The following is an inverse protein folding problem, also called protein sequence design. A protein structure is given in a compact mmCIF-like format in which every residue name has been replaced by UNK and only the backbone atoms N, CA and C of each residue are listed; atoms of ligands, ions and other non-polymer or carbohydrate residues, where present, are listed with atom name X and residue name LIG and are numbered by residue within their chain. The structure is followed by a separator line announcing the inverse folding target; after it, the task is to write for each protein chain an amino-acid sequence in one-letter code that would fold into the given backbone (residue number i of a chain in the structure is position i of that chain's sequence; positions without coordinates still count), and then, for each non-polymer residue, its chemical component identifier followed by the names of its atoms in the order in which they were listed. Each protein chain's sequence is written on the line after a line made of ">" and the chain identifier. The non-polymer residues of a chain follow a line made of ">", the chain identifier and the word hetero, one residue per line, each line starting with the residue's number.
data_IF_437676772732
#
_entry.id   IF_437676772732
#
_cell.length_a   1.000
_cell.length_b   1.000
_cell.length_c   1.000
_cell.angle_alpha   90.00
_cell.angle_beta   90.00
_cell.angle_gamma   90.00
#
_symmetry.space_group_name_H-M   'P 1'
#
loop_
_entity.id
_entity.type
_entity.pdbx_description
1 polymer ?
#
# COMPACT_ATOMS: atom_id res chain seq x y z
N UNK A 1 -35.47 38.23 -6.47
CA UNK A 1 -34.24 37.93 -5.97
C UNK A 1 -34.71 36.65 -5.13
N UNK A 2 -33.58 35.15 -5.62
CA UNK A 2 -34.41 34.35 -5.21
C UNK A 2 -33.86 33.67 -3.96
N UNK A 3 -34.77 32.71 -3.36
CA UNK A 3 -34.55 31.62 -2.46
C UNK A 3 -35.82 30.76 -2.02
N UNK A 4 -35.99 29.65 -2.81
CA UNK A 4 -36.89 28.98 -2.20
C UNK A 4 -35.84 27.57 -2.22
N UNK A 5 -36.07 27.29 -0.94
CA UNK A 5 -35.48 26.06 -0.21
C UNK A 5 -36.53 25.30 0.18
N UNK A 6 -36.64 24.18 -1.04
CA UNK A 6 -37.56 22.95 -1.15
C UNK A 6 -36.56 21.83 -0.46
N UNK A 7 -36.56 21.40 0.85
CA UNK A 7 -36.28 20.23 1.31
C UNK A 7 -36.70 18.59 0.83
N UNK A 8 -35.66 17.71 0.48
CA UNK A 8 -35.66 16.54 0.42
C UNK A 8 -36.65 15.82 -0.31
N UNK A 9 -36.49 15.13 -1.40
CA UNK A 9 -36.93 13.49 -1.34
C UNK A 9 -36.03 12.73 -2.31
N UNK A 10 -35.69 12.39 -2.12
CA UNK A 10 -34.53 11.02 -3.14
C UNK A 10 -33.91 9.77 -2.37
N UNK A 11 -35.22 8.54 -2.72
CA UNK A 11 -34.92 7.23 -1.86
C UNK A 11 -33.57 6.96 -0.94
N UNK A 12 -33.14 6.12 -0.43
CA UNK A 12 -32.56 5.38 0.03
C UNK A 12 -32.00 4.40 -0.79
N UNK A 13 -30.56 4.41 -1.23
CA UNK A 13 -30.14 3.02 -2.20
C UNK A 13 -30.24 2.31 -1.61
N UNK A 14 -30.63 1.06 -1.55
CA UNK A 14 -30.53 -0.07 -0.30
C UNK A 14 -29.10 -0.24 -0.34
N UNK A 15 -28.39 -0.37 0.64
CA UNK A 15 -27.47 -1.03 1.52
C UNK A 15 -27.41 -2.79 0.76
N UNK A 16 -26.82 -2.54 -0.23
CA UNK A 16 -25.57 -3.76 -0.33
C UNK A 16 -25.15 -4.09 0.64
N UNK A 17 -25.48 -4.65 1.72
CA UNK A 17 -24.46 -5.65 2.95
C UNK A 17 -23.66 -6.34 2.60
N UNK A 18 -22.45 -6.70 3.30
CA UNK A 18 -21.48 -7.39 2.91
C UNK A 18 -20.43 -6.70 2.27
N UNK A 19 -19.25 -6.26 2.76
CA UNK A 19 -18.12 -7.20 3.28
C UNK A 19 -17.74 -6.64 4.98
N UNK A 20 -18.27 -7.30 5.77
CA UNK A 20 -17.51 -7.00 6.93
C UNK A 20 -17.72 -8.54 7.87
N UNK A 21 -18.32 -9.42 7.19
CA UNK A 21 -18.19 -11.00 8.18
C UNK A 21 -17.29 -11.82 7.49
N UNK A 22 -16.12 -11.59 6.93
CA UNK A 22 -14.99 -12.01 6.42
C UNK A 22 -13.58 -11.28 6.61
N UNK A 23 -13.60 -10.66 7.52
CA UNK A 23 -12.20 -9.84 8.14
C UNK A 23 -12.05 -10.59 9.11
N UNK A 24 -13.23 -11.16 9.79
CA UNK A 24 -13.18 -11.86 11.11
C UNK A 24 -12.18 -13.51 10.70
N UNK A 25 -12.03 -13.83 9.66
CA UNK A 25 -11.25 -15.19 9.55
C UNK A 25 -9.75 -15.19 9.31
N UNK A 26 -9.14 -13.98 8.88
CA UNK A 26 -8.05 -13.50 8.12
C UNK A 26 -7.30 -12.36 8.73
N UNK A 27 -7.05 -12.00 10.32
CA UNK A 27 -6.92 -10.62 10.82
C UNK A 27 -5.29 -10.34 10.33
N UNK A 28 -4.96 -10.97 9.40
CA UNK A 28 -3.31 -10.32 8.65
C UNK A 28 -3.57 -10.50 7.36
N UNK A 29 -4.87 -10.85 6.89
CA UNK A 29 -4.82 -10.59 5.52
C UNK A 29 -4.35 -9.18 4.79
N UNK A 30 -5.24 -7.78 5.35
CA UNK A 30 -5.14 -6.57 4.91
C UNK A 30 -3.19 -6.23 5.09
N UNK A 31 -2.66 -7.13 6.10
CA UNK A 31 -1.04 -6.46 6.41
C UNK A 31 0.06 -7.05 5.59
N UNK A 32 -0.78 -8.55 5.09
CA UNK A 32 0.08 -9.17 3.95
C UNK A 32 -0.06 -8.66 2.36
N UNK A 33 -1.20 -8.38 2.55
CA UNK A 33 -1.85 -7.42 1.07
C UNK A 33 -0.68 -6.17 1.24
N UNK A 34 -0.49 -5.47 2.39
CA UNK A 34 -0.09 -4.04 2.04
C UNK A 34 1.95 -4.45 2.06
N UNK A 35 2.49 -5.70 2.87
CA UNK A 35 3.65 -5.78 2.29
C UNK A 35 3.92 -6.85 1.15
N UNK A 36 2.97 -7.03 0.47
CA UNK A 36 2.98 -7.73 -1.15
C UNK A 36 2.80 -6.69 -2.18
N UNK A 37 2.46 -5.59 -1.74
CA UNK A 37 1.77 -3.70 -2.54
C UNK A 37 2.87 -3.33 -2.69
N UNK A 38 3.87 -2.99 -1.52
CA UNK A 38 5.44 -2.36 -1.14
C UNK A 38 6.52 -2.91 -1.92
N UNK A 39 6.50 -4.37 -1.76
CA UNK A 39 7.31 -5.24 -2.04
C UNK A 39 7.47 -5.46 -3.56
N UNK A 40 5.87 -5.20 -4.32
CA UNK A 40 5.85 -5.07 -5.90
C UNK A 40 6.15 -3.49 -6.30
N UNK A 41 5.77 -2.59 -5.68
CA UNK A 41 6.04 -1.63 -5.51
C UNK A 41 7.87 -1.02 -5.67
N UNK A 42 8.56 -1.39 -4.67
CA UNK A 42 10.14 -1.47 -4.63
C UNK A 42 10.59 -2.33 -5.66
N UNK A 43 10.25 -3.46 -5.76
CA UNK A 43 10.56 -3.92 -7.37
C UNK A 43 10.41 -3.45 -8.41
N UNK A 44 9.09 -2.78 -8.88
CA UNK A 44 9.17 -2.16 -9.93
C UNK A 44 9.91 -0.78 -9.93
N UNK A 45 9.90 -0.04 -9.55
CA UNK A 45 11.31 1.02 -9.00
C UNK A 45 12.58 0.43 -9.06
N UNK A 46 13.03 -0.89 -8.65
CA UNK A 46 14.71 -1.36 -8.41
C UNK A 46 14.29 -1.83 -10.57
N UNK A 47 13.37 -2.39 -11.27
CA UNK A 47 13.11 -2.69 -12.42
C UNK A 47 13.72 -1.92 -13.57
N UNK A 48 13.13 -0.44 -13.11
CA UNK A 48 13.55 0.53 -13.70
C UNK A 48 15.24 1.18 -14.03
N UNK A 49 15.62 0.43 -12.81
CA UNK A 49 17.26 0.68 -13.01
C UNK A 49 17.80 -0.29 -12.89
N UNK A 50 17.31 -1.99 -12.96
CA UNK A 50 18.10 -2.89 -13.19
C UNK A 50 17.84 -3.57 -14.69
N UNK A 51 16.86 -2.82 -15.72
CA UNK A 51 17.21 -3.36 -16.91
C UNK A 51 18.10 -2.95 -17.58
N UNK A 52 18.61 -4.27 -18.71
CA UNK A 52 19.78 -4.21 -19.64
C UNK A 52 20.83 -3.77 -19.21
N UNK A 53 20.87 -1.96 -18.34
CA UNK A 53 22.86 -2.31 -18.23
C UNK A 53 22.51 -1.18 -16.84
N UNK A 54 21.37 -0.47 -16.46
CA UNK A 54 21.25 0.33 -15.24
C UNK A 54 21.65 1.66 -16.02
N UNK A 55 22.03 1.80 -17.22
CA UNK A 55 22.32 2.97 -18.27
C UNK A 55 21.05 4.44 -18.02
N UNK A 56 19.88 4.26 -17.93
CA UNK A 56 18.69 4.90 -17.42
C UNK A 56 19.15 5.79 -16.48
N UNK A 57 19.30 5.09 -14.84
CA UNK A 57 19.89 5.80 -13.69
C UNK A 57 21.30 6.30 -13.65
N UNK A 58 22.08 5.97 -14.83
CA UNK A 58 23.77 6.39 -15.00
C UNK A 58 23.71 7.85 -15.82
N UNK A 59 22.70 8.19 -16.36
CA UNK A 59 22.08 9.16 -17.25
C UNK A 59 21.14 9.89 -16.36
N UNK A 60 20.81 9.75 -15.58
CA UNK A 60 20.14 11.12 -14.96
C UNK A 60 21.35 11.57 -13.62
N UNK A 61 21.26 13.41 -13.66
CA UNK A 61 21.65 13.73 -12.54
C UNK A 61 22.06 12.84 -11.56
N UNK A 62 22.73 13.72 -10.68
CA UNK A 62 23.52 13.35 -9.60
C UNK A 62 22.34 13.02 -8.41
N UNK A 63 21.68 14.21 -8.26
CA UNK A 63 20.67 14.44 -7.31
C UNK A 63 19.67 13.51 -7.53
N UNK A 64 19.25 13.20 -8.99
CA UNK A 64 17.88 12.38 -8.93
C UNK A 64 18.56 11.11 -8.71
N UNK A 65 19.54 10.67 -9.40
CA UNK A 65 20.10 9.28 -8.97
C UNK A 65 19.91 9.14 -7.24
N UNK A 66 20.62 10.05 -6.31
CA UNK A 66 20.82 10.32 -5.07
C UNK A 66 18.92 9.64 -4.39
N UNK A 67 17.90 10.81 -4.84
CA UNK A 67 16.82 10.81 -4.42
C UNK A 67 16.38 9.55 -5.06
N UNK A 68 16.29 8.97 -5.72
CA UNK A 68 15.94 7.54 -6.38
C UNK A 68 16.38 6.29 -5.36
N UNK A 69 17.24 6.12 -5.15
CA UNK A 69 18.42 5.78 -3.90
C UNK A 69 17.70 5.92 -2.69
N UNK A 70 17.15 7.35 -2.19
CA UNK A 70 16.77 7.19 -1.04
C UNK A 70 15.16 6.84 -1.24
N UNK A 71 14.59 6.86 -2.10
CA UNK A 71 13.05 6.14 -1.99
C UNK A 71 12.92 4.68 -1.68
N UNK A 72 14.44 3.82 -2.83
CA UNK A 72 14.34 2.83 -2.69
C UNK A 72 14.84 2.17 -1.19
N UNK A 73 16.00 3.23 -0.63
CA UNK A 73 15.84 2.62 1.02
C UNK A 73 14.78 2.81 2.07
N UNK A 74 13.57 4.00 2.44
CA UNK A 74 12.51 4.17 2.90
C UNK A 74 11.30 3.03 2.42
N UNK A 75 10.82 2.55 0.98
CA UNK A 75 10.05 1.76 1.01
C UNK A 75 11.04 -0.13 1.23
N UNK A 76 11.85 0.22 1.21
CA UNK A 76 12.81 -1.03 1.63
C UNK A 76 13.00 -1.10 3.41
N UNK A 77 13.20 0.03 4.26
CA UNK A 77 12.30 0.04 5.65
C UNK A 77 10.92 -0.08 5.55
N UNK A 78 10.28 0.34 5.31
CA UNK A 78 8.06 0.13 5.19
C UNK A 78 8.11 -1.21 5.18
N UNK A 79 8.87 -1.50 3.69
CA UNK A 79 8.43 -3.80 3.81
C UNK A 79 9.07 -4.24 5.29
N UNK A 80 10.22 -4.14 5.64
CA UNK A 80 10.62 -4.45 6.44
C UNK A 80 10.01 -4.37 8.28
N UNK A 81 9.28 -3.22 8.35
CA UNK A 81 8.39 -2.81 9.22
C UNK A 81 6.93 -3.15 9.33
N UNK A 82 6.84 -3.42 8.21
CA UNK A 82 5.70 -4.14 8.03
C UNK A 82 5.51 -5.83 7.82
N UNK A 83 6.63 -6.58 7.62
CA UNK A 83 6.76 -7.64 7.89
C UNK A 83 7.39 -8.15 9.26
N UNK A 84 8.15 -7.16 9.95
CA UNK A 84 7.37 -7.06 11.22
C UNK A 84 6.77 -7.42 12.40
N UNK A 85 5.85 -6.56 12.05
CA UNK A 85 4.35 -6.24 12.42
C UNK A 85 4.07 -8.17 12.23
N UNK A 86 4.13 -8.29 10.87
CA UNK A 86 3.40 -9.59 10.76
C UNK A 86 3.84 -10.48 11.41
N UNK A 87 5.45 -10.50 11.46
CA UNK A 87 6.07 -11.88 12.25
C UNK A 87 5.25 -11.82 13.61
N UNK A 88 5.16 -10.81 14.19
CA UNK A 88 4.76 -10.54 15.69
C UNK A 88 3.35 -11.33 16.15
N UNK A 89 2.27 -10.71 15.21
CA UNK A 89 1.14 -10.65 15.33
C UNK A 89 0.67 -12.24 14.74
N UNK A 90 1.60 -13.20 13.94
CA UNK A 90 1.76 -14.70 13.76
C UNK A 90 2.17 -15.37 15.23
N UNK A 91 3.19 -14.63 15.64
CA UNK A 91 3.74 -15.54 16.67
C UNK A 91 2.78 -15.07 17.75
N UNK A 92 2.08 -14.06 17.90
CA UNK A 92 1.66 -14.04 19.07
C UNK A 92 -0.08 -14.43 19.13
N UNK A 93 -0.52 -15.08 17.58
CA UNK A 93 -1.73 -15.89 17.45
C UNK A 93 -1.03 -17.56 17.39
N UNK A 94 -0.03 -17.39 17.66
CA UNK A 94 0.04 -19.19 17.24
C UNK A 94 0.99 -19.54 19.11
N UNK A 95 0.51 -18.51 19.84
CA UNK A 95 1.36 -19.04 21.22
C UNK A 95 -0.08 -18.63 22.57
N UNK A 96 -1.34 -18.22 21.83
CA UNK A 96 -2.60 -18.11 22.36
C UNK A 96 -3.25 -19.57 22.19
#
# INVERSE_FOLDING_TARGET
>A
MSETIIATNLPPSTHSLAPLADASRHPHRPLLEDVHARQLQLRALLAVTLDEQGGVLRTQSQEMREGFLLACSVMGEEVRQLAQVLHVRLSASQAA
#
